data_IF_561361805053
#
_entry.id   IF_561361805053
#
_cell.length_a   1.000
_cell.length_b   1.000
_cell.length_c   1.000
_cell.angle_alpha   90.00
_cell.angle_beta   90.00
_cell.angle_gamma   90.00
#
_symmetry.space_group_name_H-M   'P 1'
#
loop_
_entity.id
_entity.type
_entity.pdbx_description
1 polymer ?
#
# COMPACT_ATOMS: atom_id res chain seq x y z
N UNK A 1 41.37 -19.06 23.19
CA UNK A 1 40.18 -19.49 23.14
C UNK A 1 38.76 -17.43 23.70
N UNK A 2 38.77 -17.03 24.09
CA UNK A 2 38.21 -15.92 24.38
C UNK A 2 38.10 -15.16 23.00
N UNK A 3 39.55 -14.51 22.45
CA UNK A 3 39.37 -13.73 21.27
C UNK A 3 38.51 -14.60 19.86
N UNK A 4 39.03 -15.96 19.93
CA UNK A 4 38.06 -16.94 19.26
C UNK A 4 36.24 -17.22 19.12
N UNK A 5 36.10 -16.92 20.80
CA UNK A 5 34.78 -16.85 20.99
C UNK A 5 34.08 -15.28 20.47
N UNK A 6 34.87 -14.33 20.68
CA UNK A 6 34.44 -12.69 20.78
C UNK A 6 34.37 -12.49 18.95
N UNK A 7 35.28 -13.34 18.08
CA UNK A 7 35.53 -13.19 16.73
C UNK A 7 34.22 -13.66 16.33
N UNK A 8 33.51 -15.05 16.57
CA UNK A 8 32.11 -15.87 16.14
C UNK A 8 30.91 -15.40 16.38
N UNK A 9 30.73 -14.56 17.95
CA UNK A 9 29.81 -13.41 17.94
C UNK A 9 29.77 -12.11 17.19
N UNK A 10 31.02 -11.59 16.88
CA UNK A 10 30.96 -10.33 15.99
C UNK A 10 30.78 -10.78 14.55
N UNK A 11 31.00 -12.55 14.14
CA UNK A 11 30.56 -12.30 12.51
C UNK A 11 28.66 -12.74 12.70
N UNK A 12 28.38 -13.42 13.88
CA UNK A 12 27.12 -14.14 13.74
C UNK A 12 26.37 -12.59 14.13
N UNK A 13 26.84 -11.38 14.52
CA UNK A 13 26.53 -10.01 14.91
C UNK A 13 26.21 -9.72 13.12
N UNK A 14 27.09 -9.55 12.36
CA UNK A 14 27.24 -8.90 11.01
C UNK A 14 26.69 -9.95 10.01
N UNK A 15 26.70 -11.00 10.44
CA UNK A 15 25.32 -11.62 9.05
C UNK A 15 24.13 -11.62 9.75
N UNK A 16 23.36 -11.33 10.89
CA UNK A 16 22.50 -10.66 11.18
C UNK A 16 21.66 -9.45 10.73
N UNK A 17 22.86 -8.75 10.91
CA UNK A 17 22.68 -7.54 10.26
C UNK A 17 22.70 -7.60 8.74
N UNK A 18 23.66 -7.61 8.40
CA UNK A 18 23.50 -8.12 6.82
C UNK A 18 22.32 -8.72 6.15
N UNK A 19 21.42 -9.91 6.62
CA UNK A 19 20.38 -10.56 6.23
C UNK A 19 18.82 -9.59 6.48
N UNK A 20 19.56 -8.93 8.01
CA UNK A 20 18.11 -7.85 8.03
C UNK A 20 18.24 -6.66 7.30
N UNK A 21 19.38 -6.15 6.56
CA UNK A 21 19.71 -5.28 5.56
C UNK A 21 19.03 -5.99 3.90
N UNK A 22 19.31 -7.14 3.68
CA UNK A 22 19.03 -7.75 2.28
C UNK A 22 16.89 -7.38 2.58
N UNK A 23 16.18 -8.03 3.40
CA UNK A 23 15.12 -8.22 3.83
C UNK A 23 14.60 -6.90 3.43
N UNK A 24 15.01 -5.89 4.14
CA UNK A 24 14.53 -4.81 4.03
C UNK A 24 14.80 -3.64 2.69
N UNK A 25 15.62 -4.21 1.99
CA UNK A 25 15.39 -3.71 0.55
C UNK A 25 14.54 -4.58 0.29
N UNK A 26 14.79 -6.06 -0.07
CA UNK A 26 13.42 -6.95 -0.66
C UNK A 26 12.37 -6.45 -0.28
N UNK A 27 12.23 -5.93 1.11
CA UNK A 27 10.61 -5.19 1.10
C UNK A 27 9.95 -4.11 0.67
N UNK A 28 11.23 -3.02 0.11
CA UNK A 28 11.41 -1.85 -0.34
C UNK A 28 10.74 -2.06 -1.90
N UNK A 29 11.46 -3.27 -2.72
CA UNK A 29 11.12 -3.07 -3.64
C UNK A 29 9.43 -4.08 -4.29
N UNK A 30 8.94 -4.34 -3.24
CA UNK A 30 7.32 -4.60 -3.06
C UNK A 30 6.78 -3.65 -3.43
N UNK A 31 6.87 -2.27 -2.61
CA UNK A 31 6.27 -1.22 -2.71
C UNK A 31 5.80 -0.64 -3.85
N UNK A 32 4.51 -0.32 -3.99
CA UNK A 32 3.95 0.41 -5.21
C UNK A 32 4.46 1.42 -5.54
N UNK A 33 5.78 1.80 -5.52
CA UNK A 33 6.81 3.31 -6.25
C UNK A 33 7.96 2.47 -6.79
N UNK A 34 8.20 3.67 -7.75
CA UNK A 34 9.13 3.66 -8.55
C UNK A 34 10.76 2.96 -7.76
N UNK A 35 11.36 2.25 -8.66
CA UNK A 35 12.81 1.57 -7.74
C UNK A 35 13.90 2.83 -7.49
N UNK A 36 13.45 4.13 -8.69
CA UNK A 36 14.47 4.91 -8.27
C UNK A 36 14.03 5.44 -6.76
N UNK A 37 12.92 5.70 -6.39
CA UNK A 37 12.71 6.23 -4.97
C UNK A 37 12.91 4.95 -4.00
N UNK A 38 12.40 4.10 -4.10
CA UNK A 38 12.51 3.14 -3.10
C UNK A 38 13.83 2.45 -2.57
N UNK A 39 14.89 2.86 -4.15
CA UNK A 39 16.43 2.94 -3.67
C UNK A 39 16.58 3.49 -2.33
N UNK A 40 15.83 4.70 -2.19
CA UNK A 40 16.85 5.76 -1.21
C UNK A 40 16.32 5.35 -0.11
N UNK A 41 15.16 4.71 0.28
CA UNK A 41 14.13 4.98 1.58
C UNK A 41 15.27 4.57 2.56
N UNK A 42 14.86 5.35 3.73
CA UNK A 42 15.99 4.74 4.81
C UNK A 42 14.83 3.73 5.35
N UNK A 43 15.77 2.58 6.44
CA UNK A 43 14.74 1.63 7.44
C UNK A 43 14.03 1.67 7.83
N UNK A 44 13.48 3.19 8.46
CA UNK A 44 12.03 3.34 9.09
C UNK A 44 10.98 4.17 8.13
N UNK A 45 11.42 4.61 6.86
CA UNK A 45 10.62 4.76 6.14
C UNK A 45 10.10 3.73 5.25
N UNK A 46 10.93 2.72 5.01
CA UNK A 46 10.77 0.95 4.63
C UNK A 46 9.33 0.90 5.50
N UNK A 47 9.77 0.36 6.70
CA UNK A 47 8.05 -0.10 7.92
C UNK A 47 6.94 1.06 7.56
N UNK A 48 7.21 2.35 7.97
CA UNK A 48 6.19 2.93 8.02
C UNK A 48 5.39 2.91 6.35
N UNK A 49 6.00 2.99 5.19
CA UNK A 49 5.09 2.59 4.24
C UNK A 49 4.76 1.87 4.00
N UNK A 50 5.14 0.83 4.43
CA UNK A 50 4.85 -0.74 4.21
C UNK A 50 3.34 -0.86 4.56
N UNK A 51 3.70 -0.38 6.56
CA UNK A 51 2.10 -0.14 6.98
C UNK A 51 1.24 0.25 6.61
N UNK A 52 1.64 1.76 6.39
CA UNK A 52 0.29 2.71 5.74
C UNK A 52 -0.34 1.46 4.40
N UNK A 53 0.53 1.43 3.44
CA UNK A 53 0.58 0.77 2.70
C UNK A 53 -0.53 -0.48 2.76
N UNK A 54 -0.43 -1.02 3.24
CA UNK A 54 -1.72 -2.79 3.97
C UNK A 54 -3.01 -1.78 4.61
N UNK A 55 -2.89 -0.90 5.27
CA UNK A 55 -3.60 0.10 5.87
C UNK A 55 -4.73 0.61 5.18
N UNK A 56 -3.84 1.31 3.85
CA UNK A 56 -4.84 1.63 3.23
C UNK A 56 -5.68 0.89 2.08
N UNK A 57 -4.47 -0.19 1.96
CA UNK A 57 -5.05 -1.31 1.12
C UNK A 57 -6.78 -2.15 1.58
N UNK A 58 -6.38 -1.90 2.93
CA UNK A 58 -7.48 -2.40 4.23
C UNK A 58 -9.07 -1.59 4.25
N UNK A 59 -8.46 -0.17 4.52
CA UNK A 59 -9.20 0.71 4.08
C UNK A 59 -10.22 0.74 2.57
N UNK A 60 -9.31 0.57 1.96
CA UNK A 60 -10.29 1.15 0.46
C UNK A 60 -10.79 -0.21 -0.08
N UNK A 61 -10.90 -1.33 0.33
CA UNK A 61 -11.16 -2.45 0.14
C UNK A 61 -12.74 -2.39 1.11
N UNK A 62 -13.05 -1.62 1.97
CA UNK A 62 -14.40 -1.81 2.54
C UNK A 62 -15.31 -0.80 3.21
N UNK A 63 -14.60 0.56 1.98
CA UNK A 63 -15.58 1.83 1.57
C UNK A 63 -16.39 1.51 0.91
N UNK A 64 -17.61 2.32 0.99
CA UNK A 64 -19.50 2.35 0.08
C UNK A 64 -19.24 3.65 -0.61
N UNK A 65 -19.00 3.66 -2.04
CA UNK A 65 -18.56 2.47 -2.93
C UNK A 65 -17.31 2.09 -2.76
N UNK A 66 -16.23 0.51 -2.40
CA UNK A 66 -15.10 0.57 -2.53
C UNK A 66 -14.62 1.48 -3.67
N UNK A 67 -13.33 2.23 -3.12
CA UNK A 67 -12.63 2.64 -3.72
C UNK A 67 -11.78 1.98 -4.86
N UNK A 68 -12.59 1.66 -6.16
CA UNK A 68 -12.19 0.70 -7.04
C UNK A 68 -10.56 1.14 -7.38
N UNK A 69 -10.16 0.38 -7.61
CA UNK A 69 -8.44 0.54 -7.91
C UNK A 69 -8.35 0.06 -9.49
N UNK A 70 -9.52 1.16 -10.03
CA UNK A 70 -8.91 1.13 -11.76
C UNK A 70 -8.18 1.70 -12.15
N UNK A 71 -6.94 1.16 -12.00
CA UNK A 71 -5.48 1.88 -12.85
C UNK A 71 -4.39 0.88 -12.65
N UNK A 72 -4.45 -0.44 -13.43
CA UNK A 72 -3.79 -0.81 -14.35
C UNK A 72 -4.11 -1.85 -15.45
N UNK A 73 -4.84 -1.56 -16.76
CA UNK A 73 -5.02 -2.33 -17.55
C UNK A 73 -3.99 -3.27 -18.37
N UNK A 74 -4.05 -4.46 -17.67
CA UNK A 74 -2.80 -5.82 -18.50
C UNK A 74 -3.59 -5.59 -20.10
N UNK A 75 -2.91 -5.17 -20.86
CA UNK A 75 -3.22 -4.92 -22.40
C UNK A 75 -3.71 -6.39 -22.65
N UNK A 76 -5.40 -6.49 -23.09
CA UNK A 76 -5.83 -7.59 -23.95
C UNK A 76 -7.27 -7.24 -24.48
N UNK A 77 -6.89 -6.91 -25.14
CA UNK A 77 -7.96 -6.39 -26.80
C UNK A 77 -8.74 -7.72 -26.60
N UNK A 78 -9.93 -7.30 -25.48
CA UNK A 78 -11.26 -8.57 -26.20
C UNK A 78 -12.20 -6.95 -25.68
N UNK A 79 -13.35 -6.97 -26.67
CA UNK A 79 -14.64 -6.94 -26.87
C UNK A 79 -15.73 -7.34 -26.62
N UNK A 80 -16.19 -6.64 -25.44
CA UNK A 80 -17.59 -7.38 -24.82
C UNK A 80 -18.30 -6.70 -23.83
N UNK A 81 -19.51 -6.05 -23.68
CA UNK A 81 -20.21 -6.10 -22.42
C UNK A 81 -20.60 -4.49 -22.11
N UNK A 82 -21.98 -4.19 -22.39
CA UNK A 82 -22.24 -2.92 -21.40
C UNK A 82 -22.28 -2.59 -20.27
N UNK A 83 -21.31 -2.49 -19.02
CA UNK A 83 -21.21 -2.31 -17.72
C UNK A 83 -21.68 -0.48 -18.10
N UNK A 84 -22.64 -0.33 -17.01
CA UNK A 84 -23.42 0.85 -17.37
C UNK A 84 -22.55 1.70 -16.04
N UNK A 85 -21.67 2.21 -16.66
CA UNK A 85 -20.44 3.88 -15.98
C UNK A 85 -21.86 4.41 -14.97
N UNK A 86 -21.81 3.41 -13.86
CA UNK A 86 -22.82 4.93 -12.72
C UNK A 86 -22.34 5.69 -12.32
N UNK A 87 -22.67 6.85 -12.65
CA UNK A 87 -22.24 7.92 -12.66
C UNK A 87 -21.77 8.44 -11.14
N UNK A 88 -20.41 8.54 -10.27
CA UNK A 88 -19.94 8.75 -8.87
C UNK A 88 -20.49 10.05 -8.08
N UNK A 89 -20.68 11.29 -9.44
CA UNK A 89 -22.01 12.10 -8.99
C UNK A 89 -23.06 11.84 -8.68
N UNK A 90 -23.98 11.07 -8.89
CA UNK A 90 -25.19 10.88 -8.67
C UNK A 90 -25.14 9.58 -7.26
N UNK A 91 -24.28 8.96 -7.22
CA UNK A 91 -24.28 8.60 -5.61
C UNK A 91 -23.93 9.02 -5.03
N UNK A 92 -22.89 10.24 -5.19
CA UNK A 92 -22.94 11.33 -3.99
C UNK A 92 -24.31 12.28 -3.62
N UNK A 93 -24.82 12.17 -4.56
CA UNK A 93 -26.28 13.25 -4.08
C UNK A 93 -27.21 11.78 -3.84
N UNK A 94 -27.46 10.84 -4.13
CA UNK A 94 -28.11 9.72 -3.46
C UNK A 94 -28.22 9.91 -1.92
N UNK A 95 -26.50 9.87 -1.27
CA UNK A 95 -25.98 9.63 0.04
C UNK A 95 -26.77 10.88 0.34
N UNK A 96 -26.47 12.43 -0.35
CA UNK A 96 -26.20 13.35 0.91
C UNK A 96 -28.04 13.61 0.79
N UNK A 97 -28.86 13.22 0.27
CA UNK A 97 -30.21 13.38 0.35
C UNK A 97 -30.57 12.72 1.09
N UNK A 98 -30.60 11.22 1.06
CA UNK A 98 -30.40 10.02 2.39
C UNK A 98 -30.34 10.84 3.68
N UNK A 99 -29.08 11.63 3.99
CA UNK A 99 -28.56 11.75 5.27
C UNK A 99 -28.72 13.23 5.37
N UNK A 100 -28.92 14.15 5.04
CA UNK A 100 -29.62 15.76 5.77
C UNK A 100 -30.02 16.43 4.49
N UNK A 101 -31.19 16.05 3.83
CA UNK A 101 -32.01 16.79 3.05
C UNK A 101 -33.22 17.64 3.55
N UNK A 102 -33.12 18.01 5.13
CA UNK A 102 -34.64 18.61 5.87
C UNK A 102 -34.52 19.66 6.99
N UNK A 103 -32.96 20.00 7.67
CA UNK A 103 -33.74 20.76 8.83
C UNK A 103 -31.95 21.71 8.62
N UNK A 104 -32.01 22.81 7.42
CA UNK A 104 -30.93 23.54 6.81
C UNK A 104 -31.86 24.94 7.06
N UNK A 105 -33.09 24.90 6.85
CA UNK A 105 -34.20 26.15 6.94
C UNK A 105 -35.47 25.82 7.47
N UNK A 106 -35.79 25.99 8.70
CA UNK A 106 -37.25 26.35 9.32
C UNK A 106 -36.46 27.31 10.78
#
# INVERSE_FOLDING_TARGET
ILELRKEKSRDAARSRRGKENYEFYELAKLLPLPAAITSQLDKASIIRLSISYLKLRDFSSHGDPPWQRDGMPPNKSVKGGPLRRRNMNALAMEIFETHQGTHILQ
#
